data_IF_526497093467
#
_entry.id   IF_526497093467
#
_cell.length_a   1.000
_cell.length_b   1.000
_cell.length_c   1.000
_cell.angle_alpha   90.00
_cell.angle_beta   90.00
_cell.angle_gamma   90.00
#
_symmetry.space_group_name_H-M   'P 1'
#
loop_
_entity.id
_entity.type
_entity.pdbx_description
1 polymer ?
#
# COMPACT_ATOMS: atom_id res chain seq x y z
N UNK A 1 -8.51 -22.92 -10.61
CA UNK A 1 -8.07 -21.43 -9.72
C UNK A 1 -6.99 -20.41 -10.09
N UNK A 2 -5.91 -20.45 -10.87
CA UNK A 2 -5.61 -19.19 -11.16
C UNK A 2 -6.64 -18.33 -12.10
N UNK A 3 -7.41 -18.38 -12.71
CA UNK A 3 -8.56 -17.82 -13.34
C UNK A 3 -9.78 -17.17 -12.45
N UNK A 4 -9.82 -18.13 -11.28
CA UNK A 4 -10.84 -17.68 -10.29
C UNK A 4 -10.26 -16.67 -9.43
N UNK A 5 -8.68 -16.92 -8.89
CA UNK A 5 -7.94 -15.44 -8.14
C UNK A 5 -8.08 -14.03 -9.14
N UNK A 6 -7.63 -14.50 -10.45
CA UNK A 6 -7.62 -13.48 -11.20
C UNK A 6 -9.08 -12.83 -11.55
N UNK A 7 -10.15 -13.62 -11.64
CA UNK A 7 -11.65 -13.07 -11.43
C UNK A 7 -11.63 -12.00 -10.82
N UNK A 8 -11.46 -12.82 -8.80
CA UNK A 8 -11.73 -11.85 -7.86
C UNK A 8 -10.72 -10.82 -7.86
N UNK A 9 -9.39 -11.07 -7.66
CA UNK A 9 -8.36 -9.54 -8.18
C UNK A 9 -9.22 -8.12 -9.47
N UNK A 10 -9.48 -8.69 -10.70
CA UNK A 10 -10.34 -7.73 -11.36
C UNK A 10 -11.32 -6.84 -10.73
N UNK A 11 -12.38 -7.99 -10.41
CA UNK A 11 -13.03 -7.04 -9.01
C UNK A 11 -12.97 -6.51 -8.33
N UNK A 12 -11.59 -6.68 -7.73
CA UNK A 12 -11.58 -5.78 -6.27
C UNK A 12 -10.27 -4.57 -7.17
N UNK A 13 -10.16 -4.79 -7.92
CA UNK A 13 -9.11 -3.34 -8.51
C UNK A 13 -10.00 -2.67 -9.92
N UNK A 14 -11.13 -2.82 -10.26
CA UNK A 14 -11.96 -2.53 -11.47
C UNK A 14 -11.61 -2.54 -12.70
N UNK A 15 -10.29 -3.73 -12.78
CA UNK A 15 -9.16 -3.57 -14.06
C UNK A 15 -9.67 -5.22 -14.71
N UNK A 16 -9.59 -4.48 -16.09
CA UNK A 16 -9.65 -5.77 -17.27
C UNK A 16 -8.66 -6.86 -16.85
N UNK A 17 -7.44 -6.52 -16.65
CA UNK A 17 -6.44 -7.59 -16.67
C UNK A 17 -5.90 -7.59 -15.37
N UNK A 18 -5.19 -8.81 -15.31
CA UNK A 18 -4.22 -8.98 -14.10
C UNK A 18 -3.20 -9.97 -14.32
N UNK A 19 -2.25 -9.39 -13.68
CA UNK A 19 -0.65 -10.37 -14.15
C UNK A 19 0.01 -10.62 -12.65
N UNK A 20 0.06 -11.97 -12.55
CA UNK A 20 0.71 -12.37 -11.08
C UNK A 20 2.37 -12.33 -11.56
N UNK A 21 2.83 -11.48 -10.63
CA UNK A 21 4.46 -11.48 -10.46
C UNK A 21 5.18 -11.86 -9.12
N UNK A 22 6.32 -12.15 -9.26
CA UNK A 22 7.38 -12.39 -7.80
C UNK A 22 6.85 -12.03 -6.76
N UNK A 23 6.84 -11.10 -6.84
CA UNK A 23 7.03 -9.92 -5.34
C UNK A 23 6.78 -8.87 -6.09
N UNK A 24 6.15 -7.77 -4.81
CA UNK A 24 5.63 -6.52 -4.79
C UNK A 24 6.49 -5.48 -5.72
N UNK A 25 7.89 -5.52 -5.17
CA UNK A 25 8.74 -5.30 -6.00
C UNK A 25 8.69 -5.33 -7.29
N UNK A 26 8.60 -6.29 -7.94
CA UNK A 26 8.34 -6.84 -9.34
C UNK A 26 7.50 -6.31 -10.07
N UNK A 27 6.43 -5.92 -9.00
CA UNK A 27 5.42 -5.33 -9.86
C UNK A 27 5.46 -3.63 -9.65
N UNK A 28 6.17 -2.78 -8.78
CA UNK A 28 6.12 -1.63 -9.08
C UNK A 28 7.33 -1.44 -10.28
N UNK A 29 8.55 -2.43 -10.32
CA UNK A 29 9.34 -2.38 -11.69
C UNK A 29 8.79 -2.83 -12.74
N UNK A 30 8.04 -3.26 -12.93
CA UNK A 30 7.25 -3.73 -14.62
C UNK A 30 6.16 -2.75 -14.60
N UNK A 31 5.59 -1.53 -13.57
CA UNK A 31 4.86 -0.57 -13.84
C UNK A 31 5.64 0.63 -14.25
N UNK A 32 7.03 0.97 -13.70
CA UNK A 32 7.85 1.99 -14.25
C UNK A 32 8.17 2.08 -15.41
N UNK A 33 8.77 0.60 -15.29
CA UNK A 33 9.12 0.78 -16.99
C UNK A 33 8.13 0.61 -18.03
N UNK A 34 6.69 0.17 -17.97
CA UNK A 34 5.89 0.13 -18.66
C UNK A 34 5.15 1.77 -18.73
N UNK A 35 5.78 2.47 -17.72
CA UNK A 35 5.39 3.87 -18.08
C UNK A 35 6.42 4.60 -18.52
N UNK A 36 7.50 4.33 -18.07
CA UNK A 36 8.55 4.81 -18.95
C UNK A 36 8.61 4.46 -20.73
N UNK A 37 8.07 3.24 -20.75
CA UNK A 37 8.11 3.16 -22.12
C UNK A 37 7.24 3.70 -23.21
N UNK A 38 6.36 4.12 -22.28
CA UNK A 38 4.84 4.99 -22.82
C UNK A 38 5.22 6.31 -22.84
N UNK A 39 6.88 7.24 -22.48
CA UNK A 39 7.39 8.40 -22.61
C UNK A 39 7.02 9.57 -21.49
N UNK A 40 6.91 8.78 -20.18
CA UNK A 40 7.14 9.23 -18.70
C UNK A 40 8.37 9.24 -18.46
N UNK A 41 8.83 10.46 -18.40
CA UNK A 41 10.47 10.55 -17.63
C UNK A 41 10.27 11.04 -15.88
N UNK A 42 9.00 11.87 -15.90
CA UNK A 42 8.99 12.39 -14.43
C UNK A 42 8.19 11.53 -13.49
N UNK A 43 8.50 10.86 -12.57
CA UNK A 43 8.22 10.13 -11.35
C UNK A 43 7.72 10.55 -10.19
N UNK A 44 6.59 11.15 -9.43
CA UNK A 44 6.18 11.66 -8.26
C UNK A 44 5.71 10.55 -7.27
N UNK A 45 6.56 10.55 -5.82
CA UNK A 45 6.17 9.86 -4.83
C UNK A 45 5.65 10.53 -3.58
N UNK A 46 5.19 9.73 -2.77
CA UNK A 46 4.81 10.14 -1.62
C UNK A 46 6.26 10.71 -0.83
N UNK A 47 6.69 11.68 0.45
CA UNK A 47 8.07 11.94 0.31
C UNK A 47 8.14 11.17 1.33
N UNK A 48 6.76 10.39 2.45
CA UNK A 48 7.15 9.38 3.23
C UNK A 48 5.43 8.65 2.98
N UNK A 49 5.88 7.13 4.07
CA UNK A 49 4.44 6.74 3.92
C UNK A 49 4.31 5.50 2.40
N UNK A 50 5.54 5.60 1.68
CA UNK A 50 5.43 5.09 0.40
C UNK A 50 6.56 3.91 0.70
N UNK A 51 7.00 3.04 -0.37
CA UNK A 51 7.93 1.92 -0.19
C UNK A 51 9.31 2.01 -0.42
N UNK A 52 10.33 1.54 0.31
CA UNK A 52 11.57 1.63 -0.11
C UNK A 52 12.18 1.67 -1.36
N UNK A 53 11.85 0.67 -2.28
CA UNK A 53 11.73 0.63 -3.44
C UNK A 53 11.61 1.42 -4.51
N UNK A 54 10.68 2.40 -4.54
CA UNK A 54 10.16 3.16 -5.23
C UNK A 54 11.28 4.51 -5.60
N UNK A 55 11.98 5.28 -4.79
CA UNK A 55 13.23 5.77 -5.20
C UNK A 55 14.24 4.86 -5.94
N UNK A 56 14.31 3.42 -5.77
CA UNK A 56 15.67 3.09 -5.94
C UNK A 56 14.77 2.92 -7.49
N UNK A 57 13.75 2.50 -7.82
CA UNK A 57 13.81 1.83 -9.08
C UNK A 57 13.71 3.32 -9.94
N UNK A 58 12.80 4.21 -9.72
CA UNK A 58 13.07 5.83 -10.71
C UNK A 58 14.08 5.73 -10.95
N UNK A 59 15.06 5.88 -9.80
CA UNK A 59 16.95 6.02 -10.16
C UNK A 59 17.45 5.18 -11.09
N UNK A 60 17.01 3.63 -10.76
CA UNK A 60 17.51 2.81 -11.68
C UNK A 60 17.21 2.66 -13.28
N UNK A 61 15.72 3.09 -13.56
CA UNK A 61 15.30 3.61 -14.82
C UNK A 61 15.74 4.58 -15.47
N UNK A 62 16.53 5.64 -14.87
CA UNK A 62 17.45 7.12 -15.11
C UNK A 62 15.93 7.87 -15.34
N UNK A 63 14.58 7.74 -14.73
CA UNK A 63 13.56 8.86 -14.37
C UNK A 63 14.13 9.89 -13.20
N UNK A 64 13.22 11.57 -13.69
CA UNK A 64 13.21 11.24 -12.50
C UNK A 64 12.45 11.72 -11.53
N UNK A 65 13.06 11.58 -10.07
CA UNK A 65 12.30 11.76 -8.68
C UNK A 65 11.74 13.22 -8.89
N UNK A 66 10.42 12.86 -8.12
CA UNK A 66 10.05 14.21 -7.46
C UNK A 66 9.48 13.84 -5.98
N UNK A 67 9.77 14.36 -5.00
CA UNK A 67 8.79 14.06 -3.86
C UNK A 67 8.23 15.39 -3.57
N UNK A 68 6.66 14.55 -3.42
CA UNK A 68 5.44 15.37 -2.85
C UNK A 68 5.59 15.47 -1.30
N UNK A 69 4.95 16.24 -0.93
CA UNK A 69 4.64 16.99 0.41
C UNK A 69 3.56 16.66 0.80
N UNK A 70 3.63 15.56 2.09
CA UNK A 70 2.13 14.84 2.52
C UNK A 70 1.95 15.26 3.80
N UNK A 71 0.98 15.38 3.97
CA UNK A 71 0.08 15.03 5.64
C UNK A 71 0.44 13.62 5.97
N UNK A 72 1.27 13.16 6.80
CA UNK A 72 2.06 11.69 7.22
C UNK A 72 2.09 10.62 5.99
N UNK A 73 2.47 11.34 4.75
CA UNK A 73 2.17 10.41 3.69
C UNK A 73 0.80 10.43 2.89
N UNK A 74 -0.37 10.94 3.58
CA UNK A 74 -1.57 11.59 2.85
C UNK A 74 -1.57 12.85 1.79
N UNK A 75 -1.94 12.57 0.60
CA UNK A 75 -1.62 13.54 -0.72
C UNK A 75 -2.69 14.46 -0.23
N UNK A 76 -2.62 15.67 -0.41
CA UNK A 76 -4.01 16.91 -0.46
C UNK A 76 -4.24 17.50 -1.99
N UNK A 77 -3.22 17.30 -2.40
CA UNK A 77 -2.91 17.97 -4.02
C UNK A 77 -1.74 17.78 -4.67
N UNK A 78 -1.97 17.32 -5.84
CA UNK A 78 -0.78 17.57 -6.87
C UNK A 78 -0.64 18.18 -8.37
N UNK A 79 -0.27 18.73 -8.42
CA UNK A 79 -0.10 20.05 -9.02
C UNK A 79 1.23 19.86 -10.47
N UNK A 80 1.73 18.74 -10.30
CA UNK A 80 2.60 18.38 -11.70
C UNK A 80 1.95 17.68 -12.78
N UNK A 81 2.70 18.11 -13.96
CA UNK A 81 1.69 17.43 -15.10
C UNK A 81 2.56 16.54 -15.79
N UNK A 82 2.42 16.06 -16.44
CA UNK A 82 3.00 14.66 -17.44
C UNK A 82 3.94 14.07 -16.91
N UNK A 83 3.63 13.30 -15.79
CA UNK A 83 4.38 12.11 -14.94
C UNK A 83 3.58 11.47 -14.02
N UNK A 84 3.89 10.57 -13.83
CA UNK A 84 4.00 9.08 -13.20
C UNK A 84 3.52 9.60 -11.75
N UNK A 85 2.93 8.79 -11.00
CA UNK A 85 2.25 9.17 -9.98
C UNK A 85 2.25 7.68 -9.18
N UNK A 86 3.46 7.49 -8.96
CA UNK A 86 3.28 6.36 -8.00
C UNK A 86 3.21 6.58 -6.21
N UNK A 87 1.91 6.10 -6.11
CA UNK A 87 1.48 6.42 -4.76
C UNK A 87 1.16 5.33 -3.95
N UNK A 88 1.12 4.71 -2.49
CA UNK A 88 0.53 3.85 -2.05
C UNK A 88 -0.63 4.54 -1.60
N UNK A 89 -1.69 4.00 -1.26
CA UNK A 89 -3.21 4.08 -1.27
C UNK A 89 -3.82 3.99 0.34
N UNK A 90 -2.65 3.41 0.92
CA UNK A 90 -2.61 3.67 2.62
C UNK A 90 -1.08 3.83 2.96
N UNK A 91 -0.55 4.71 2.49
CA UNK A 91 0.63 4.91 3.38
C UNK A 91 0.93 4.51 4.43
N UNK A 92 2.09 4.07 4.92
CA UNK A 92 2.47 3.46 6.21
C UNK A 92 1.75 2.56 6.48
N UNK A 93 0.77 1.63 6.35
CA UNK A 93 -0.27 1.47 6.32
C UNK A 93 -1.55 1.96 7.92
N UNK A 94 -1.63 2.91 7.75
CA UNK A 94 -1.97 3.98 9.27
C UNK A 94 -2.81 4.41 8.22
N UNK A 95 -3.54 4.61 7.32
CA UNK A 95 -4.61 5.74 6.83
C UNK A 95 -5.21 5.55 5.29
N UNK A 96 -6.11 5.23 4.81
CA UNK A 96 -6.59 5.17 3.42
C UNK A 96 -6.39 6.98 3.16
N UNK A 97 -5.95 6.80 2.04
CA UNK A 97 -6.04 8.02 0.78
C UNK A 97 -7.32 8.53 0.90
N UNK A 98 -7.56 9.90 0.90
CA UNK A 98 -9.03 10.13 0.07
C UNK A 98 -10.11 9.42 -0.86
N UNK A 99 -10.49 9.24 -0.90
CA UNK A 99 -11.42 8.29 -2.12
C UNK A 99 -12.19 9.49 -3.48
N UNK A 100 -11.76 10.36 -2.84
CA UNK A 100 -12.38 11.43 -4.05
C UNK A 100 -11.78 12.01 -4.48
N UNK A 101 -10.19 12.44 -3.66
CA UNK A 101 -8.95 12.85 -4.24
C UNK A 101 -8.30 11.93 -5.55
N UNK A 102 -8.69 10.54 -5.02
CA UNK A 102 -8.02 9.24 -5.82
C UNK A 102 -8.80 9.21 -7.18
N UNK A 103 -9.84 9.44 -6.96
CA UNK A 103 -10.70 9.92 -8.28
C UNK A 103 -10.10 10.54 -9.59
N UNK A 104 -10.38 11.91 -8.19
CA UNK A 104 -10.01 13.33 -9.16
C UNK A 104 -8.32 12.95 -9.84
N UNK A 105 -7.91 12.67 -9.30
CA UNK A 105 -6.39 12.05 -10.24
C UNK A 105 -6.49 11.36 -10.94
N UNK A 106 -7.52 10.38 -11.03
CA UNK A 106 -7.32 9.48 -12.17
C UNK A 106 -8.34 9.69 -13.43
N UNK A 107 -9.05 11.04 -12.96
CA UNK A 107 -9.87 12.07 -14.35
C UNK A 107 -8.96 12.83 -15.16
N UNK A 108 -7.87 13.42 -13.93
CA UNK A 108 -6.58 14.00 -14.71
C UNK A 108 -5.93 13.33 -15.69
N UNK A 109 -6.45 13.64 -16.92
CA UNK A 109 -5.71 12.88 -18.64
C UNK A 109 -3.93 13.35 -18.34
N UNK A 110 -3.33 13.95 -17.85
CA UNK A 110 -2.27 14.55 -17.73
C UNK A 110 -0.89 13.73 -16.49
N UNK A 111 -1.38 12.73 -15.78
CA UNK A 111 -0.59 11.92 -14.58
C UNK A 111 -1.21 10.10 -15.18
N UNK A 112 -0.25 9.70 -15.19
CA UNK A 112 -0.38 8.42 -14.78
C UNK A 112 -0.25 7.86 -13.97
N UNK A 113 -1.18 7.62 -13.21
CA UNK A 113 -1.23 6.87 -12.19
C UNK A 113 -1.14 5.41 -11.29
N UNK A 114 0.03 5.07 -10.67
CA UNK A 114 0.48 3.70 -10.57
C UNK A 114 0.06 3.94 -8.73
N UNK A 115 -1.25 2.91 -8.82
CA UNK A 115 -1.37 2.48 -7.31
C UNK A 115 -0.78 1.57 -6.25
N UNK A 116 -0.41 1.65 -5.84
CA UNK A 116 0.57 0.39 -4.70
C UNK A 116 -0.88 0.36 -3.54
N UNK A 117 -1.90 -0.70 -3.94
CA UNK A 117 -2.52 -1.44 -2.73
C UNK A 117 -2.18 -2.30 -1.93
N UNK A 118 -1.15 -2.25 -1.87
CA UNK A 118 -0.36 -3.61 -0.85
C UNK A 118 -1.20 -3.43 0.84
N UNK A 119 -1.48 -2.39 1.29
CA UNK A 119 -2.53 -2.31 2.43
C UNK A 119 -3.79 -2.24 2.20
N UNK A 120 -3.95 -1.72 1.05
CA UNK A 120 -5.74 -0.82 0.59
C UNK A 120 -6.29 -2.30 -0.11
N UNK A 121 -6.15 -3.43 -0.44
CA UNK A 121 -6.79 -4.60 -1.54
C UNK A 121 -7.79 -4.55 -0.70
N UNK A 122 -9.10 -4.51 -1.33
CA UNK A 122 -10.43 -5.07 -0.84
C UNK A 122 -11.13 -3.55 -0.31
N UNK A 123 -10.33 -2.33 -0.57
CA UNK A 123 -11.65 -1.45 -0.55
C UNK A 123 -11.44 -0.16 -1.78
N UNK A 124 -12.27 0.57 -1.84
CA UNK A 124 -13.01 1.41 -2.66
C UNK A 124 -11.45 2.28 -3.18
N UNK A 125 -10.42 2.51 -2.63
CA UNK A 125 -8.93 2.95 -3.17
C UNK A 125 -8.65 2.09 -4.39
N UNK A 126 -8.64 0.85 -4.02
CA UNK A 126 -8.10 0.02 -4.53
C UNK A 126 -8.60 -0.47 -6.22
N UNK A 127 -9.46 0.63 -6.56
CA UNK A 127 -10.44 0.48 -7.60
C UNK A 127 -9.45 1.38 -8.52
N UNK A 128 -8.84 2.74 -7.73
CA UNK A 128 -8.46 3.52 -8.94
C UNK A 128 -7.17 3.82 -9.22
N UNK A 129 -7.32 4.16 -10.38
CA UNK A 129 -5.37 4.18 -11.03
C UNK A 129 -5.17 3.72 -12.56
N UNK A 130 -4.29 4.29 -12.86
CA UNK A 130 -4.31 3.51 -14.23
C UNK A 130 -3.62 1.93 -14.38
N UNK A 131 -2.64 2.15 -13.36
CA UNK A 131 -2.21 0.63 -12.54
C UNK A 131 -2.12 0.35 -11.53
N UNK A 132 -2.75 -0.83 -11.12
CA UNK A 132 -2.78 -0.85 -9.77
C UNK A 132 -1.99 -2.09 -9.63
N UNK A 133 -1.38 -2.02 -7.98
CA UNK A 133 -0.58 -2.83 -7.98
C UNK A 133 0.33 -3.48 -6.70
N UNK A 134 -0.27 -4.38 -6.47
CA UNK A 134 -0.22 -5.05 -5.08
C UNK A 134 0.52 -6.18 -4.96
N UNK A 135 1.24 -6.31 -3.10
CA UNK A 135 2.44 -7.48 -2.92
C UNK A 135 1.23 -8.45 -1.97
N UNK A 136 1.51 -9.83 -2.26
CA UNK A 136 1.28 -10.34 -1.26
C UNK A 136 2.23 -11.51 -0.12
N UNK A 137 2.89 -10.38 0.07
CA UNK A 137 4.51 -10.69 0.77
C UNK A 137 3.89 -10.65 2.25
N UNK A 138 4.76 -11.58 3.04
CA UNK A 138 4.46 -11.36 5.28
C UNK A 138 3.89 -9.89 5.29
N UNK A 139 2.84 -10.34 6.04
CA UNK A 139 2.55 -9.63 6.52
C UNK A 139 1.49 -8.25 6.07
N UNK A 140 1.08 -8.79 4.64
CA UNK A 140 0.12 -7.86 3.93
C UNK A 140 -1.58 -8.38 4.36
N UNK A 141 -2.51 -8.15 3.81
CA UNK A 141 -3.97 -8.63 4.13
C UNK A 141 -4.13 -10.00 2.92
N UNK A 142 -3.25 -10.18 2.25
CA UNK A 142 -3.76 -11.24 1.38
C UNK A 142 -2.01 -12.23 1.90
N UNK A 143 -1.10 -12.17 2.64
CA UNK A 143 -0.15 -12.88 2.77
C UNK A 143 0.04 -14.20 2.71
N UNK A 144 1.02 -14.60 1.21
CA UNK A 144 1.30 -15.20 0.61
C UNK A 144 2.91 -16.03 1.04
N UNK A 145 3.47 -15.10 1.89
CA UNK A 145 5.31 -14.68 2.40
C UNK A 145 5.43 -13.92 1.27
N UNK A 146 5.50 -14.75 -0.31
CA UNK A 146 6.00 -13.93 -1.48
C UNK A 146 4.85 -13.77 -2.50
N UNK A 147 5.20 -12.88 -3.18
CA UNK A 147 4.41 -12.43 -4.19
C UNK A 147 3.59 -11.11 -4.58
N UNK A 148 3.19 -11.05 -5.88
CA UNK A 148 2.21 -9.92 -6.08
C UNK A 148 1.65 -9.93 -7.19
N UNK A 149 1.10 -8.46 -7.58
CA UNK A 149 0.20 -8.35 -9.34
C UNK A 149 0.31 -6.95 -9.20
N UNK A 150 -0.30 -7.14 -10.87
CA UNK A 150 -0.38 -5.55 -11.52
C UNK A 150 -1.72 -6.30 -12.33
N UNK A 151 -2.89 -5.03 -11.80
CA UNK A 151 -3.82 -4.55 -12.28
C UNK A 151 -3.67 -3.75 -13.78
N UNK A 152 -4.68 -3.72 -14.58
CA UNK A 152 -4.86 -2.76 -15.87
C UNK A 152 -5.60 -2.86 -16.60
N UNK A 153 -5.90 -1.90 -17.51
CA UNK A 153 -7.11 -1.88 -18.29
C UNK A 153 -6.23 -2.05 -20.18
N UNK A 154 -4.77 -1.46 -19.64
CA UNK A 154 -4.05 -1.89 -21.14
C UNK A 154 -3.85 -3.03 -21.32
N UNK A 155 -4.02 -3.06 -22.73
CA UNK A 155 -3.63 -4.70 -23.51
C UNK A 155 -2.24 -4.61 -23.99
N UNK A 156 -1.25 -5.01 -22.79
CA UNK A 156 0.14 -5.22 -22.58
C UNK A 156 0.34 -6.50 -22.77
N UNK A 157 1.13 -6.45 -23.82
CA UNK A 157 1.52 -7.91 -24.79
C UNK A 157 1.93 -9.02 -23.01
N UNK A 158 1.75 -9.98 -23.21
CA UNK A 158 1.91 -11.43 -22.35
C UNK A 158 3.53 -11.05 -21.82
N UNK A 159 4.27 -10.95 -23.07
CA UNK A 159 5.80 -10.94 -22.89
C UNK A 159 6.43 -9.82 -22.43
N UNK A 160 6.17 -8.77 -22.39
CA UNK A 160 6.30 -7.73 -20.69
C UNK A 160 5.99 -7.79 -19.51
N UNK A 161 5.34 -8.80 -19.07
CA UNK A 161 5.53 -9.40 -17.97
C UNK A 161 5.87 -10.76 -17.89
N UNK A 162 5.97 -11.46 -18.73
CA UNK A 162 6.82 -13.33 -18.54
C UNK A 162 8.19 -12.62 -18.27
N UNK A 163 8.76 -12.06 -17.70
CA UNK A 163 9.95 -12.02 -17.53
C UNK A 163 10.02 -11.65 -15.32
N UNK A 164 8.98 -11.48 -15.00
CA UNK A 164 8.11 -11.40 -14.01
C UNK A 164 7.37 -12.48 -13.62
N UNK A 165 6.71 -13.32 -14.25
CA UNK A 165 5.40 -14.36 -13.84
C UNK A 165 6.79 -15.53 -12.69
N UNK A 166 6.39 -16.14 -11.97
CA UNK A 166 6.29 -17.26 -11.09
C UNK A 166 4.94 -18.08 -10.82
N UNK A 167 5.70 -19.32 -10.65
CA UNK A 167 4.51 -20.42 -10.27
C UNK A 167 4.09 -19.69 -8.59
N UNK A 168 2.61 -19.97 -8.26
CA UNK A 168 2.41 -19.21 -7.50
C UNK A 168 1.11 -20.33 -7.06
N UNK A 169 0.91 -20.44 -5.24
CA UNK A 169 0.25 -21.68 -4.79
C UNK A 169 -1.04 -21.00 -4.80
N UNK A 170 -1.93 -20.76 -6.05
CA UNK A 170 -3.14 -20.60 -6.14
C UNK A 170 -4.11 -20.54 -5.57
N UNK A 171 -3.98 -21.66 -5.13
CA UNK A 171 -5.12 -22.62 -3.89
C UNK A 171 -5.32 -21.72 -2.59
N UNK A 172 -3.83 -21.61 -2.10
CA UNK A 172 -3.71 -20.56 -0.94
C UNK A 172 -3.99 -19.05 -1.42
N UNK A 173 -3.73 -18.89 -2.32
CA UNK A 173 -3.95 -17.59 -2.96
C UNK A 173 -5.54 -16.88 -2.87
N UNK A 174 -6.53 -17.77 -3.43
CA UNK A 174 -7.82 -18.33 -3.54
C UNK A 174 -8.25 -18.41 -2.25
N UNK A 175 -8.19 -18.86 -1.27
CA UNK A 175 -8.85 -18.73 0.37
C UNK A 175 -8.43 -17.93 0.78
N UNK A 176 -7.40 -17.45 0.73
CA UNK A 176 -6.81 -15.72 1.29
C UNK A 176 -7.67 -14.71 0.47
N UNK A 177 -8.07 -15.06 -1.01
CA UNK A 177 -8.90 -13.73 -1.45
C UNK A 177 -10.66 -13.92 -0.86
N UNK A 178 -10.68 -14.80 -0.57
CA UNK A 178 -12.54 -15.42 0.30
C UNK A 178 -12.18 -14.86 1.49
N UNK A 179 -11.19 -15.19 2.63
CA UNK A 179 -11.00 -14.52 4.16
C UNK A 179 -10.78 -12.86 4.11
N UNK A 180 -10.05 -12.31 2.83
CA UNK A 180 -9.68 -11.26 2.88
C UNK A 180 -11.02 -9.83 3.30
N UNK A 181 -12.01 -10.18 3.33
CA UNK A 181 -12.89 -9.30 4.50
C UNK A 181 -13.19 -9.48 5.58
N UNK A 182 -12.93 -10.46 6.02
CA UNK A 182 -13.47 -10.88 7.71
C UNK A 182 -11.86 -10.04 7.91
N UNK A 183 -10.85 -10.21 7.33
CA UNK A 183 -9.66 -10.12 7.55
C UNK A 183 -9.51 -8.91 7.89
N UNK A 184 -10.19 -7.41 7.20
CA UNK A 184 -10.21 -6.67 7.16
C UNK A 184 -11.04 -5.63 8.09
N UNK A 185 -12.14 -6.43 8.09
CA UNK A 185 -12.91 -5.92 9.27
C UNK A 185 -12.41 -6.36 11.07
N UNK A 186 -11.63 -7.63 10.82
CA UNK A 186 -10.54 -7.63 12.15
C UNK A 186 -9.59 -6.80 12.03
N UNK A 187 -9.07 -6.57 11.24
CA UNK A 187 -7.89 -5.13 11.19
C UNK A 187 -8.72 -3.67 11.96
N UNK A 188 -9.59 -3.37 11.40
CA UNK A 188 -10.79 -2.70 11.66
C UNK A 188 -10.81 -2.70 13.31
N UNK A 189 -11.62 -3.86 13.67
CA UNK A 189 -11.83 -3.66 14.74
C UNK A 189 -10.66 -3.54 16.62
N UNK A 190 -9.48 -4.49 15.29
CA UNK A 190 -8.21 -3.82 16.39
C UNK A 190 -7.56 -2.40 16.22
N UNK A 191 -7.52 -1.97 15.05
CA UNK A 191 -7.38 -0.88 14.69
C UNK A 191 -8.21 0.43 15.89
N UNK A 192 -9.30 0.47 15.84
CA UNK A 192 -10.48 1.31 16.28
C UNK A 192 -10.28 1.08 17.99
N UNK A 193 -9.87 -0.12 18.56
CA UNK A 193 -9.71 -0.39 19.75
C UNK A 193 -7.87 0.32 20.60
N UNK A 194 -7.49 0.07 19.89
CA UNK A 194 -5.72 0.72 19.80
C UNK A 194 -6.06 2.67 20.14
N UNK A 195 -7.01 2.96 18.56
CA UNK A 195 -7.17 4.23 18.80
C UNK A 195 -7.92 4.90 20.27
N UNK A 196 -9.04 3.85 20.39
CA UNK A 196 -10.11 4.22 21.81
C UNK A 196 -9.03 4.33 22.45
N UNK A 197 -8.15 2.99 23.25
CA UNK A 197 -7.14 3.15 23.99
C UNK A 197 -6.28 4.30 24.49
N UNK A 198 -5.46 4.69 23.58
CA UNK A 198 -4.80 5.69 23.45
C UNK A 198 -4.85 6.84 22.96
N UNK A 199 -6.45 6.78 23.18
CA UNK A 199 -7.27 8.51 22.97
C UNK A 199 -6.93 9.81 23.65
N UNK A 200 -6.08 9.64 24.83
CA UNK A 200 -5.14 10.16 25.29
C UNK A 200 -3.17 11.22 24.61
N UNK A 201 -3.04 10.21 23.79
CA UNK A 201 -1.66 10.27 23.00
C UNK A 201 -2.29 10.43 21.56
N UNK A 202 -1.25 11.14 21.09
CA UNK A 202 -1.12 11.94 19.63
C UNK A 202 -1.20 10.86 18.69
N UNK A 203 -2.00 10.40 18.13
CA UNK A 203 -2.49 9.48 17.59
C UNK A 203 -2.69 9.96 15.81
N UNK A 204 -1.60 9.80 15.06
CA UNK A 204 -1.46 10.28 13.50
C UNK A 204 -2.91 10.17 12.74
N UNK A 205 -3.66 11.21 12.30
CA UNK A 205 -4.75 10.11 11.36
C UNK A 205 -5.82 9.52 12.00
N UNK A 206 -6.15 9.69 13.07
CA UNK A 206 -6.94 9.14 14.39
C UNK A 206 -8.92 8.40 13.79
N UNK A 207 -8.88 9.26 12.85
CA UNK A 207 -9.59 8.99 12.58
C UNK A 207 -10.43 8.19 11.18
N UNK A 208 -9.25 8.27 10.34
CA UNK A 208 -8.81 7.19 9.12
C UNK A 208 -8.81 5.99 9.51
N UNK A 209 -9.10 4.97 8.37
CA UNK A 209 -9.60 4.03 8.42
C UNK A 209 -7.50 3.33 8.23
N UNK A 210 -7.10 2.87 8.78
CA UNK A 210 -5.99 2.10 8.70
C UNK A 210 -5.85 0.63 8.98
N UNK A 211 -4.63 -0.31 8.49
CA UNK A 211 -4.26 -1.61 9.39
C UNK A 211 -2.75 -1.42 10.41
N UNK A 212 -2.70 -0.59 10.50
CA UNK A 212 -1.50 0.07 11.43
C UNK A 212 -1.91 1.10 12.33
N UNK A 213 -1.56 1.35 13.96
CA UNK A 213 -1.83 2.49 14.15
C UNK A 213 -0.58 3.01 14.55
N UNK A 214 -0.95 4.46 14.38
CA UNK A 214 0.71 5.00 14.51
C UNK A 214 0.29 6.23 15.39
N UNK A 215 1.45 6.71 16.71
CA UNK A 215 1.04 7.21 17.69
C UNK A 215 2.71 7.74 18.35
N UNK A 216 2.34 9.62 18.09
CA UNK A 216 3.71 10.01 17.99
C UNK A 216 3.70 10.13 20.32
N UNK A 217 5.38 10.58 20.28
CA UNK A 217 5.94 10.58 21.33
C UNK A 217 6.66 11.76 21.49
N UNK A 218 6.86 12.91 22.31
CA UNK A 218 7.49 13.87 22.54
C UNK A 218 8.69 13.79 24.04
N UNK A 219 9.07 12.31 24.83
CA UNK A 219 9.84 12.07 25.33
C UNK A 219 10.09 10.09 25.34
N UNK A 220 10.99 9.81 26.26
CA UNK A 220 11.18 8.64 26.66
C UNK A 220 10.11 8.18 27.48
N UNK A 221 9.74 8.68 28.83
CA UNK A 221 8.71 8.32 29.33
C UNK A 221 7.37 7.57 28.49
N UNK A 222 6.75 8.91 27.68
CA UNK A 222 5.71 8.07 26.91
C UNK A 222 6.11 7.05 26.04
N UNK A 223 6.95 7.16 25.07
CA UNK A 223 7.78 6.24 24.75
C UNK A 223 7.96 4.86 25.04
N UNK A 224 8.34 4.58 26.46
CA UNK A 224 8.41 3.48 27.51
C UNK A 224 6.58 2.80 27.79
N UNK A 225 5.88 3.73 27.68
CA UNK A 225 4.32 3.47 28.02
C UNK A 225 3.75 2.90 27.05
N UNK A 226 3.89 3.50 25.49
CA UNK A 226 3.33 2.73 24.68
C UNK A 226 4.27 1.73 24.44
N UNK A 227 5.27 1.39 24.42
CA UNK A 227 5.76 -0.10 24.39
C UNK A 227 5.11 -1.22 25.46
N UNK A 228 5.41 -0.28 26.48
CA UNK A 228 4.84 -1.28 27.52
C UNK A 228 2.77 -1.77 27.22
N UNK A 229 2.21 -0.81 26.88
CA UNK A 229 1.05 -0.88 26.42
C UNK A 229 1.09 -2.16 24.44
N UNK A 230 2.09 -2.35 24.12
CA UNK A 230 2.29 -3.15 23.41
C UNK A 230 2.67 -4.46 23.58
N UNK A 231 3.46 -4.30 24.72
CA UNK A 231 4.20 -5.78 24.89
C UNK A 231 2.97 -6.40 26.14
N UNK A 232 2.10 -5.49 26.97
CA UNK A 232 0.81 -6.09 27.33
C UNK A 232 -0.23 -6.70 26.71
N UNK A 233 -0.31 -6.11 25.25
CA UNK A 233 -1.50 -6.33 24.43
C UNK A 233 -0.69 -7.70 23.22
N UNK A 234 0.52 -7.55 23.71
CA UNK A 234 0.65 -8.52 22.45
C UNK A 234 1.49 -8.20 20.86
N UNK A 235 0.71 -7.12 20.90
CA UNK A 235 1.43 -5.96 19.54
C UNK A 235 2.65 -5.87 19.21
N UNK A 236 2.94 -6.31 17.68
CA UNK A 236 3.93 -6.34 17.62
C UNK A 236 4.44 -4.79 17.16
N UNK A 237 5.27 -3.85 16.97
CA UNK A 237 5.20 -2.73 16.78
C UNK A 237 7.12 -2.17 16.35
N UNK A 238 6.86 -1.05 15.54
CA UNK A 238 8.04 -0.86 15.16
C UNK A 238 7.93 0.48 15.50
N UNK A 239 9.81 1.59 15.76
CA UNK A 239 9.95 2.82 16.04
C UNK A 239 10.54 3.37 14.86
N UNK A 240 9.64 4.93 15.03
CA UNK A 240 9.68 5.60 13.66
C UNK A 240 11.08 6.77 14.37
N UNK A 241 11.36 7.32 13.39
CA UNK A 241 11.33 7.82 12.19
C UNK A 241 11.79 6.64 10.97
N UNK A 242 10.72 6.44 9.82
CA UNK A 242 10.98 5.16 8.81
C UNK A 242 10.02 6.23 8.00
N UNK A 243 10.84 6.20 6.48
CA UNK A 243 10.40 6.56 5.07
C UNK A 243 8.84 5.83 5.15
N UNK A 244 8.85 4.13 5.42
CA UNK A 244 7.78 3.30 5.11
C UNK A 244 6.98 3.73 6.45
N UNK A 245 6.64 4.66 6.92
CA UNK A 245 6.39 5.00 8.38
C UNK A 245 6.02 6.36 8.01
N UNK A 246 6.50 6.91 9.14
CA UNK A 246 6.86 8.46 9.26
C UNK A 246 7.82 8.87 9.68
N UNK A 247 8.41 9.99 9.33
CA UNK A 247 9.60 10.74 9.62
C UNK A 247 9.52 11.83 10.59
N UNK A 248 8.92 11.37 12.08
CA UNK A 248 8.56 11.59 13.10
C UNK A 248 8.95 10.76 14.08
N UNK A 249 9.03 11.44 15.72
CA UNK A 249 9.36 10.45 16.50
C UNK A 249 8.36 9.70 16.83
N UNK A 250 7.73 8.39 16.88
CA UNK A 250 6.34 7.71 16.93
C UNK A 250 7.05 6.08 17.45
N UNK A 251 5.74 5.70 17.42
CA UNK A 251 5.36 4.32 17.67
C UNK A 251 4.57 3.72 16.40
N UNK A 252 4.89 2.98 15.60
CA UNK A 252 3.88 2.22 14.05
C UNK A 252 3.63 0.81 15.51
N UNK A 253 2.16 0.76 15.63
CA UNK A 253 1.61 -0.51 16.28
C UNK A 253 1.14 -1.34 14.80
N UNK A 254 1.60 -2.75 15.02
CA UNK A 254 1.56 -3.32 13.73
C UNK A 254 0.45 -4.30 13.28
N UNK A 255 -0.86 -3.64 13.49
CA UNK A 255 -2.08 -4.25 13.45
C UNK A 255 -2.08 -5.47 12.37
N UNK A 256 -2.06 -5.40 10.98
CA UNK A 256 -1.52 -5.74 9.95
C UNK A 256 -0.61 -7.39 10.47
N UNK A 257 0.07 -7.27 11.67
CA UNK A 257 1.02 -8.59 11.72
C UNK A 257 0.04 -9.48 12.71
N UNK A 258 -1.15 -9.03 13.06
CA UNK A 258 -1.91 -10.08 14.23
C UNK A 258 -2.62 -10.84 13.54
N UNK A 259 -2.98 -12.03 13.75
CA UNK A 259 -3.71 -13.39 12.92
C UNK A 259 -5.30 -13.24 13.87
N UNK A 260 -6.19 -13.40 13.23
CA UNK A 260 -7.43 -14.01 13.57
C UNK A 260 -7.34 -15.59 14.09
N UNK A 261 -7.30 -15.22 15.13
CA UNK A 261 -7.31 -16.40 16.29
C UNK A 261 -9.21 -17.58 15.39
N UNK A 262 -9.22 -18.19 15.10
CA UNK A 262 -9.94 -19.12 15.11
C UNK A 262 -10.15 -20.42 16.23
#
# INVERSE_FOLDING_TARGET
>A
MKSECESILKKLTGKKHVFFVRRGNAAILASLKFARDKSFDKVLIQDQGGWITYPQFVLKLKMQEVRLKTDYGLLSQVDEKDAVLLLNSMPGYHALQDLDFLKSLSENSNLFVINDVSGSVGTGQAMIGDMIIGSFGKWKPLDLEEGGFVACDYDVSFDFFREFEVEFDFEKLHQKLLDLKEKLLFFDMIHNKIVHDLSDYDVVHKDAVGINVIVKFSSEAEKEKLIKYCNENNYEFVECPRYIRILEQAISIEVKRLNIVR
#
